data_IF_478137786677
#
_entry.id   IF_478137786677
#
_cell.length_a   1.000
_cell.length_b   1.000
_cell.length_c   1.000
_cell.angle_alpha   90.00
_cell.angle_beta   90.00
_cell.angle_gamma   90.00
#
_symmetry.space_group_name_H-M   'P 1'
#
loop_
_entity.id
_entity.type
_entity.pdbx_description
1 polymer ?
#
# COMPACT_ATOMS: atom_id res chain seq x y z
N UNK A 1 20.81 -7.25 13.63
CA UNK A 1 19.90 -6.42 12.61
C UNK A 1 20.53 -5.48 11.73
N UNK A 2 20.98 -5.57 11.00
CA UNK A 2 21.07 -4.19 9.73
C UNK A 2 19.93 -3.41 10.08
N UNK A 3 19.54 -2.43 10.90
CA UNK A 3 18.36 -1.21 10.84
C UNK A 3 18.86 -0.44 9.45
N UNK A 4 17.47 -0.89 8.54
CA UNK A 4 17.10 0.30 7.42
C UNK A 4 16.95 1.80 8.06
N UNK A 5 17.95 2.14 7.00
CA UNK A 5 18.13 4.13 7.00
C UNK A 5 16.52 4.67 7.05
N UNK A 6 16.80 5.94 7.42
CA UNK A 6 14.88 6.43 6.67
C UNK A 6 14.95 6.70 5.03
N UNK A 7 15.78 6.59 4.35
CA UNK A 7 15.81 6.91 3.48
C UNK A 7 15.15 6.10 2.68
N UNK A 8 16.04 4.60 3.05
CA UNK A 8 15.13 3.40 2.46
C UNK A 8 13.79 2.90 2.77
N UNK A 9 13.45 3.13 4.34
CA UNK A 9 11.86 3.13 5.15
C UNK A 9 10.89 3.80 3.66
N UNK A 10 11.51 5.46 3.65
CA UNK A 10 10.84 5.60 2.58
C UNK A 10 10.03 5.44 1.46
N UNK A 11 11.46 5.18 0.90
CA UNK A 11 11.66 4.23 -0.33
C UNK A 11 10.33 2.46 -0.61
N UNK A 12 11.11 2.41 0.40
CA UNK A 12 9.73 0.74 0.51
C UNK A 12 8.68 0.97 0.80
N UNK A 13 8.04 2.40 1.37
CA UNK A 13 6.60 2.75 1.44
C UNK A 13 6.34 3.33 0.16
N UNK A 14 7.11 4.30 -0.60
CA UNK A 14 6.84 4.63 -2.10
C UNK A 14 6.34 3.53 -3.11
N UNK A 15 7.51 2.52 -2.97
CA UNK A 15 7.12 1.44 -3.85
C UNK A 15 5.90 0.50 -4.14
N UNK A 16 5.50 0.41 -2.43
CA UNK A 16 4.44 0.27 -1.65
C UNK A 16 2.86 0.36 -2.28
N UNK A 17 3.15 1.84 -1.95
CA UNK A 17 2.08 2.48 -2.91
C UNK A 17 1.74 2.48 -3.93
N UNK A 18 2.99 2.83 -4.62
CA UNK A 18 3.14 2.71 -6.12
C UNK A 18 2.65 1.47 -7.23
N UNK A 19 2.86 0.18 -6.46
CA UNK A 19 2.43 -1.04 -6.55
C UNK A 19 0.96 -1.24 -6.57
N UNK A 20 0.65 -0.79 -4.87
CA UNK A 20 -0.81 -0.60 -4.83
C UNK A 20 -1.79 0.17 -5.62
N UNK A 21 -0.99 1.31 -6.19
CA UNK A 21 -2.09 1.62 -6.79
C UNK A 21 -2.47 1.26 -8.58
N UNK A 22 -0.94 0.39 -8.98
CA UNK A 22 -1.02 -0.27 -10.25
C UNK A 22 -1.66 -1.09 -10.32
N UNK A 23 -1.62 -1.59 -8.91
CA UNK A 23 -2.61 -3.14 -9.31
C UNK A 23 -3.91 -3.16 -8.59
N UNK A 24 -4.39 -2.36 -8.60
CA UNK A 24 -6.38 -1.84 -7.90
C UNK A 24 -6.50 -1.28 -9.24
N UNK A 25 -5.43 -0.13 -10.28
CA UNK A 25 -6.46 -0.16 -11.60
C UNK A 25 -6.24 -0.98 -12.36
N UNK A 26 -5.26 -1.87 -12.07
CA UNK A 26 -5.30 -3.25 -13.09
C UNK A 26 -6.66 -4.34 -12.54
N UNK A 27 -6.77 -4.73 -11.31
CA UNK A 27 -7.80 -5.23 -10.90
C UNK A 27 -9.49 -4.03 -10.87
N UNK A 28 -8.98 -2.92 -10.89
CA UNK A 28 -10.65 -2.48 -11.70
C UNK A 28 -10.90 -2.55 -12.77
N UNK A 29 -10.02 -2.42 -13.91
CA UNK A 29 -10.07 -2.73 -15.33
C UNK A 29 -10.80 -4.27 -15.55
N UNK A 30 -10.01 -4.99 -14.71
CA UNK A 30 -10.42 -6.52 -14.99
C UNK A 30 -11.87 -6.76 -14.35
N UNK A 31 -12.07 -6.12 -13.36
CA UNK A 31 -13.45 -6.59 -12.40
C UNK A 31 -14.27 -6.29 -13.72
N UNK A 32 -14.34 -4.64 -13.60
CA UNK A 32 -15.15 -4.07 -15.01
C UNK A 32 -15.61 -4.85 -15.92
N UNK A 33 -14.44 -5.21 -16.85
CA UNK A 33 -14.58 -5.95 -18.22
C UNK A 33 -15.02 -7.89 -17.36
N UNK A 34 -15.12 -8.01 -16.83
CA UNK A 34 -15.98 -9.44 -16.32
C UNK A 34 -17.35 -9.28 -16.13
N UNK A 35 -17.76 -8.29 -15.44
CA UNK A 35 -18.85 -7.56 -15.25
C UNK A 35 -19.20 -8.15 -13.93
N UNK A 36 -20.57 -8.18 -13.03
CA UNK A 36 -21.20 -8.46 -11.87
C UNK A 36 -20.40 -9.95 -11.40
N UNK A 37 -20.06 -10.04 -10.07
CA UNK A 37 -20.07 -9.15 -8.90
C UNK A 37 -18.53 -8.51 -8.86
N UNK A 38 -18.56 -7.17 -8.48
CA UNK A 38 -17.62 -6.15 -8.50
C UNK A 38 -16.80 -6.78 -6.91
N UNK A 39 -16.34 -7.65 -7.06
CA UNK A 39 -15.11 -8.10 -6.06
C UNK A 39 -13.95 -7.06 -5.94
N UNK A 40 -13.51 -6.42 -6.65
CA UNK A 40 -12.45 -5.65 -6.07
C UNK A 40 -12.79 -4.53 -4.86
N UNK A 41 -13.45 -4.27 -4.83
CA UNK A 41 -14.20 -3.57 -3.48
C UNK A 41 -13.04 -4.07 -2.15
N UNK A 42 -13.16 -5.53 -2.02
CA UNK A 42 -12.22 -6.61 -0.86
C UNK A 42 -11.13 -6.21 -1.16
N UNK A 43 -10.34 -6.64 -2.09
CA UNK A 43 -8.84 -6.30 -1.82
C UNK A 43 -8.20 -4.65 -1.65
N UNK A 44 -9.23 -3.64 -1.98
CA UNK A 44 -8.94 -1.92 -1.94
C UNK A 44 -9.49 -1.83 -0.43
N UNK A 45 -10.32 -2.56 0.13
CA UNK A 45 -10.36 -2.02 1.29
C UNK A 45 -8.91 -2.85 2.38
N UNK A 46 -9.42 -4.23 1.94
CA UNK A 46 -8.76 -5.25 2.21
C UNK A 46 -6.89 -5.06 2.76
N UNK A 47 -6.66 -4.48 1.59
CA UNK A 47 -4.90 -4.24 1.45
C UNK A 47 -4.61 -2.90 1.36
N UNK A 48 -6.06 -1.90 1.30
CA UNK A 48 -5.58 -0.64 1.77
C UNK A 48 -5.25 -0.35 3.41
N UNK A 49 -5.81 -1.03 4.40
CA UNK A 49 -5.27 -0.97 5.55
C UNK A 49 -4.05 -1.59 5.95
N UNK A 50 -3.07 -1.89 4.78
CA UNK A 50 -1.53 -2.10 4.85
C UNK A 50 -1.14 -1.08 4.65
N UNK A 51 -1.18 -0.50 3.72
CA UNK A 51 -0.63 0.28 3.18
C UNK A 51 -0.88 1.92 3.93
N UNK A 52 -1.77 2.33 4.64
CA UNK A 52 -2.48 2.95 6.02
C UNK A 52 -1.48 2.37 6.77
N UNK A 53 -1.59 1.39 7.69
CA UNK A 53 -0.51 1.04 8.62
C UNK A 53 0.85 1.22 7.91
N UNK A 54 1.27 1.18 7.00
CA UNK A 54 2.81 1.07 6.39
C UNK A 54 3.18 2.77 6.58
N UNK A 55 2.16 3.31 5.90
CA UNK A 55 2.45 5.48 6.21
C UNK A 55 2.44 5.24 7.31
N UNK A 56 1.66 4.93 8.25
CA UNK A 56 1.46 5.18 9.74
C UNK A 56 2.89 5.41 10.70
N UNK A 57 3.47 3.92 10.18
CA UNK A 57 4.61 3.71 10.62
C UNK A 57 6.00 4.54 10.29
N UNK A 58 6.34 4.96 8.82
CA UNK A 58 6.94 4.91 8.39
C UNK A 58 7.53 6.86 8.05
N UNK A 59 6.12 7.31 7.88
CA UNK A 59 6.06 8.63 7.41
C UNK A 59 4.66 9.53 8.51
N UNK A 60 4.02 8.67 9.14
CA UNK A 60 2.86 9.37 9.54
C UNK A 60 3.25 9.56 11.67
N UNK A 61 2.19 9.46 12.55
CA UNK A 61 2.83 9.73 14.05
C UNK A 61 3.06 8.77 14.62
N UNK A 62 3.22 7.35 14.27
CA UNK A 62 3.41 6.10 14.83
C UNK A 62 5.12 5.77 14.18
N UNK A 63 5.74 6.71 13.49
CA UNK A 63 6.78 6.92 12.77
C UNK A 63 8.17 7.11 14.64
N UNK A 64 8.57 6.27 14.40
CA UNK A 64 9.58 6.32 15.36
C UNK A 64 10.95 6.73 15.02
N UNK A 65 11.81 8.08 15.32
CA UNK A 65 12.51 9.01 14.55
C UNK A 65 13.80 8.45 15.62
N UNK A 66 13.48 7.29 16.25
CA UNK A 66 15.37 6.68 16.75
C UNK A 66 15.69 5.76 16.52
N UNK A 67 15.20 5.27 15.30
CA UNK A 67 15.70 3.75 14.37
C UNK A 67 16.15 4.52 13.16
#
# INVERSE_FOLDING_TARGET
>A
MMQSSPVNQKRAFQIHAFVFVATMIFLAVLNYTLGEPYWVVWPLFGWGIGLIAHWWFVLGPGANPSK
#
